data_IF_875868703508
#
_entry.id   IF_875868703508
#
_cell.length_a   1.000
_cell.length_b   1.000
_cell.length_c   1.000
_cell.angle_alpha   90.00
_cell.angle_beta   90.00
_cell.angle_gamma   90.00
#
_symmetry.space_group_name_H-M   'P 1'
#
loop_
_entity.id
_entity.type
_entity.pdbx_description
1 polymer ?
#
# COMPACT_ATOMS: atom_id res chain seq x y z
N UNK A 1 -5.75 -0.61 -11.90
CA UNK A 1 -5.40 -1.94 -11.04
C UNK A 1 -6.78 -2.31 -10.02
N UNK A 2 -6.97 -3.68 -10.07
CA UNK A 2 -8.08 -4.19 -9.19
C UNK A 2 -7.17 -4.16 -7.45
N UNK A 3 -8.26 -3.94 -6.19
CA UNK A 3 -7.89 -3.76 -5.21
C UNK A 3 -7.01 -4.58 -4.63
N UNK A 4 -6.23 -4.23 -3.72
CA UNK A 4 -5.30 -5.27 -2.92
C UNK A 4 -5.98 -6.95 -2.42
N UNK A 5 -5.63 -7.23 -3.44
CA UNK A 5 -6.08 -9.05 -3.69
C UNK A 5 -6.12 -10.25 -2.26
N UNK A 6 -5.42 -9.37 -1.26
CA UNK A 6 -4.95 -9.93 0.10
C UNK A 6 -5.86 -9.43 1.15
N UNK A 7 -6.85 -8.34 1.15
CA UNK A 7 -7.91 -7.88 1.93
C UNK A 7 -8.63 -9.02 3.06
N UNK A 8 -8.83 -10.20 2.02
CA UNK A 8 -9.59 -11.48 3.16
C UNK A 8 -8.64 -12.08 3.89
N UNK A 9 -7.02 -11.77 3.86
CA UNK A 9 -5.92 -12.48 4.42
C UNK A 9 -6.22 -11.82 5.66
N UNK A 10 -5.44 -10.17 5.28
CA UNK A 10 -5.76 -8.92 6.28
C UNK A 10 -6.69 -9.15 7.23
N UNK A 11 -7.81 -9.43 6.88
CA UNK A 11 -8.91 -8.97 8.04
C UNK A 11 -8.99 -10.16 8.58
N UNK A 12 -9.13 -11.11 8.08
CA UNK A 12 -8.82 -12.35 8.96
C UNK A 12 -7.77 -12.26 10.21
N UNK A 13 -6.77 -12.08 9.47
CA UNK A 13 -5.35 -12.02 10.82
C UNK A 13 -5.66 -10.33 11.53
N UNK A 14 -6.08 -9.29 10.99
CA UNK A 14 -6.57 -8.34 12.08
C UNK A 14 -7.48 -8.78 12.91
N UNK A 15 -8.62 -9.03 12.49
CA UNK A 15 -9.97 -9.53 13.48
C UNK A 15 -9.50 -10.51 14.44
N UNK A 16 -8.19 -11.46 14.26
CA UNK A 16 -7.72 -12.62 15.41
C UNK A 16 -6.79 -11.83 16.35
N UNK A 17 -6.38 -10.91 15.93
CA UNK A 17 -5.37 -9.96 16.72
C UNK A 17 -5.89 -8.87 17.47
N UNK A 18 -7.36 -8.31 17.04
CA UNK A 18 -7.76 -7.76 17.07
C UNK A 18 -7.69 -6.11 17.08
N UNK A 19 -6.93 -5.74 15.74
CA UNK A 19 -5.94 -4.83 15.12
C UNK A 19 -7.21 -3.95 14.19
N UNK A 20 -7.15 -2.98 14.54
CA UNK A 20 -7.53 -1.82 13.95
C UNK A 20 -7.11 -1.84 12.62
N UNK A 21 -8.19 -2.12 11.24
CA UNK A 21 -8.00 -2.01 10.22
C UNK A 21 -8.37 -0.78 9.55
N UNK A 22 -7.94 -0.15 8.00
CA UNK A 22 -8.41 0.33 7.73
C UNK A 22 -8.02 0.56 5.79
N UNK A 23 -8.89 0.21 5.11
CA UNK A 23 -9.29 -0.38 3.67
C UNK A 23 -9.72 1.45 2.73
N UNK A 24 -8.38 2.21 2.32
CA UNK A 24 -8.83 2.88 1.94
C UNK A 24 -8.91 2.30 -0.29
N UNK A 25 -9.28 3.01 -1.14
CA UNK A 25 -10.25 2.99 -1.92
C UNK A 25 -10.33 3.88 -2.69
N UNK A 26 -10.10 4.16 -3.66
CA UNK A 26 -10.99 5.01 -5.25
C UNK A 26 -12.51 5.12 -5.36
N UNK A 27 -12.98 5.49 -5.63
CA UNK A 27 -14.40 6.40 -6.02
C UNK A 27 -14.53 4.86 -7.63
N UNK A 28 -13.46 4.54 -8.10
CA UNK A 28 -13.92 3.74 -9.28
C UNK A 28 -13.81 1.68 -8.53
N UNK A 29 -13.50 1.94 -7.28
CA UNK A 29 -12.99 0.03 -7.07
C UNK A 29 -13.75 0.51 -5.49
N UNK A 30 -15.03 0.76 -5.31
CA UNK A 30 -15.72 0.78 -3.33
C UNK A 30 -15.35 -0.80 -3.31
N UNK A 31 -14.54 -0.44 -2.10
CA UNK A 31 -14.82 -2.11 -1.08
C UNK A 31 -15.74 -2.10 -0.23
N UNK A 32 -16.05 -3.18 0.28
CA UNK A 32 -16.79 -3.17 1.65
C UNK A 32 -16.28 -4.00 2.61
N UNK A 33 -16.75 -4.00 3.81
CA UNK A 33 -16.29 -4.41 4.80
C UNK A 33 -17.07 -4.56 6.02
N UNK A 34 -17.20 -6.31 6.70
CA UNK A 34 -17.69 -5.66 7.91
C UNK A 34 -16.75 -5.33 9.18
N UNK A 35 -15.24 -5.82 9.18
CA UNK A 35 -14.39 -5.45 10.39
C UNK A 35 -13.85 -4.22 10.18
N UNK A 36 -13.23 -4.12 8.85
CA UNK A 36 -12.38 -2.70 8.48
C UNK A 36 -13.46 -1.94 8.37
N UNK A 37 -12.52 -0.22 8.97
CA UNK A 37 -13.39 1.03 8.64
C UNK A 37 -12.79 1.38 6.72
N UNK A 38 -13.27 1.28 6.14
CA UNK A 38 -13.66 1.67 4.62
C UNK A 38 -13.48 2.93 4.68
N UNK A 39 -12.45 3.94 4.07
CA UNK A 39 -12.44 5.43 3.38
C UNK A 39 -12.38 5.37 1.81
N UNK A 40 -13.36 6.07 1.70
CA UNK A 40 -13.18 6.11 -0.25
C UNK A 40 -12.53 7.86 0.18
N UNK A 41 -11.92 7.76 -0.90
CA UNK A 41 -11.05 8.68 -1.23
C UNK A 41 -11.25 9.36 -2.78
N UNK A 42 -11.43 10.51 -2.65
CA UNK A 42 -12.28 11.49 -4.13
C UNK A 42 -11.20 11.05 -5.25
N UNK A 43 -11.64 11.09 -6.56
CA UNK A 43 -11.09 10.75 -7.48
C UNK A 43 -9.54 11.70 -8.16
N UNK A 44 -8.35 11.24 -8.54
CA UNK A 44 -6.83 12.11 -8.14
C UNK A 44 -6.36 11.05 -8.33
N UNK A 45 -4.86 11.04 -9.48
CA UNK A 45 -3.87 10.70 -9.18
C UNK A 45 -3.54 10.31 -7.56
N UNK A 46 -3.10 9.28 -7.66
CA UNK A 46 -2.58 9.29 -6.09
C UNK A 46 -2.72 9.49 -5.31
N UNK A 47 -4.28 9.92 -5.38
CA UNK A 47 -4.88 10.22 -3.89
C UNK A 47 -5.19 9.83 -2.98
N UNK A 48 -5.62 8.46 -2.85
CA UNK A 48 -5.53 7.23 -2.23
C UNK A 48 -4.56 6.97 -1.36
N UNK A 49 -2.99 7.52 -2.10
CA UNK A 49 -1.49 7.04 -1.34
C UNK A 49 -1.21 8.34 -0.59
N UNK A 50 -1.59 9.58 -0.75
CA UNK A 50 -1.73 10.41 0.43
C UNK A 50 -2.52 10.49 1.28
N UNK A 51 -3.26 10.30 1.19
CA UNK A 51 -4.80 9.97 2.48
C UNK A 51 -3.85 8.45 3.09
N UNK A 52 -3.99 7.68 2.29
CA UNK A 52 -2.43 6.97 3.10
C UNK A 52 -1.76 7.25 4.06
N UNK A 53 -0.95 8.07 3.42
CA UNK A 53 0.33 8.25 4.02
C UNK A 53 0.18 9.45 5.38
N UNK A 54 -1.23 10.03 5.27
CA UNK A 54 -1.66 11.30 6.16
C UNK A 54 -2.35 10.23 6.97
N UNK A 55 -2.91 9.33 6.69
CA UNK A 55 -3.04 8.60 8.18
C UNK A 55 -2.31 8.13 8.98
N UNK A 56 -1.12 7.11 8.24
CA UNK A 56 -0.36 6.65 8.45
C UNK A 56 0.84 7.11 10.18
N UNK A 57 0.89 6.63 10.95
CA UNK A 57 1.64 6.68 12.14
C UNK A 57 2.87 5.74 12.67
N UNK A 58 4.24 5.58 13.19
CA UNK A 58 4.90 4.76 13.43
C UNK A 58 4.18 3.74 14.20
N UNK A 59 5.25 2.85 13.66
CA UNK A 59 4.33 1.33 13.98
C UNK A 59 3.26 0.64 13.44
N UNK A 60 2.60 1.29 12.35
CA UNK A 60 1.64 0.96 11.67
C UNK A 60 2.04 0.06 10.66
N UNK A 61 1.20 -1.03 10.25
CA UNK A 61 2.04 -1.94 9.01
C UNK A 61 0.79 -1.50 7.58
N UNK A 62 1.54 -0.97 6.91
CA UNK A 62 1.58 -0.75 5.66
C UNK A 62 1.42 -1.66 4.01
N UNK A 63 0.09 -2.13 3.70
CA UNK A 63 0.10 -2.87 2.65
C UNK A 63 0.10 -2.31 1.41
N UNK A 64 0.89 -2.55 0.28
CA UNK A 64 1.01 -2.15 -0.38
C UNK A 64 2.00 -2.45 -1.37
N UNK A 65 1.41 -3.04 -3.14
CA UNK A 65 2.52 -2.92 -4.27
C UNK A 65 3.15 -1.63 -5.04
N UNK A 66 2.69 -0.94 -4.12
CA UNK A 66 3.60 0.65 -4.68
C UNK A 66 5.17 0.84 -3.79
N UNK A 67 5.89 0.78 -4.17
CA UNK A 67 7.47 1.08 -3.84
C UNK A 67 7.89 2.61 -3.69
N UNK A 68 6.73 3.38 -3.87
CA UNK A 68 7.11 4.75 -3.77
C UNK A 68 6.43 4.94 -2.57
N UNK A 69 4.57 4.15 -2.19
CA UNK A 69 4.05 4.33 -0.85
C UNK A 69 4.72 3.57 0.41
N UNK A 70 5.48 2.32 -0.29
CA UNK A 70 6.18 1.43 0.56
C UNK A 70 7.20 2.53 1.16
N UNK A 71 7.91 3.21 0.74
CA UNK A 71 9.07 3.85 1.10
C UNK A 71 8.83 5.52 2.07
N UNK A 72 7.26 5.90 1.53
CA UNK A 72 6.68 7.04 2.23
C UNK A 72 6.37 6.58 3.53
N UNK A 73 5.91 4.80 3.83
CA UNK A 73 5.51 4.50 4.77
C UNK A 73 6.69 4.07 5.76
N UNK A 74 7.65 3.83 5.61
CA UNK A 74 8.97 3.72 6.25
C UNK A 74 9.82 5.06 6.60
N UNK A 75 9.47 6.16 5.74
CA UNK A 75 9.73 7.09 6.18
C UNK A 75 9.15 8.04 7.73
N UNK A 76 8.04 7.29 7.81
CA UNK A 76 6.76 7.80 8.93
C UNK A 76 7.44 6.69 10.03
N UNK A 77 8.32 5.84 10.25
CA UNK A 77 8.94 4.59 10.82
C UNK A 77 7.71 3.44 10.98
N UNK A 78 6.96 3.54 10.04
CA UNK A 78 5.47 2.25 9.84
C UNK A 78 6.16 1.12 9.23
N UNK A 79 6.18 -0.27 9.42
CA UNK A 79 6.42 -1.00 8.71
C UNK A 79 5.69 -0.97 7.09
N UNK A 80 6.03 -1.66 6.15
CA UNK A 80 5.55 -1.84 4.61
C UNK A 80 5.87 -3.30 4.32
N UNK A 81 4.68 -3.67 4.10
CA UNK A 81 5.15 -5.31 2.99
C UNK A 81 3.81 -5.17 1.75
N UNK A 82 4.61 -6.11 0.95
CA UNK A 82 4.35 -6.04 -0.19
C UNK A 82 2.91 -7.36 -0.18
N UNK A 83 1.96 -7.59 -0.96
CA UNK A 83 0.78 -8.31 -0.67
C UNK A 83 1.31 -9.59 -1.00
N UNK A 84 2.67 -10.29 -1.62
CA UNK A 84 3.37 -11.23 -2.11
C UNK A 84 3.81 -11.76 -0.43
N UNK A 85 3.74 -11.07 0.64
CA UNK A 85 4.25 -11.26 2.31
C UNK A 85 5.65 -10.67 2.08
N UNK A 86 6.12 -10.06 1.10
CA UNK A 86 7.48 -9.55 1.23
C UNK A 86 7.73 -8.27 2.35
N UNK A 87 8.42 -8.50 2.85
CA UNK A 87 8.81 -6.83 3.34
C UNK A 87 9.73 -5.72 2.68
N UNK A 88 9.02 -4.91 2.60
CA UNK A 88 10.33 -3.60 2.30
C UNK A 88 10.30 -3.35 3.80
N UNK A 89 12.04 -2.91 3.99
CA UNK A 89 13.06 -2.26 4.51
C UNK A 89 13.84 -1.09 3.65
N UNK A 90 14.70 -0.37 5.16
CA UNK A 90 15.37 0.79 4.60
C UNK A 90 16.82 0.30 3.77
N UNK A 91 16.73 -1.43 4.28
CA UNK A 91 18.19 -1.84 3.13
C UNK A 91 17.80 -2.16 1.87
N UNK A 92 16.46 -2.70 1.63
CA UNK A 92 15.91 -3.02 0.32
C UNK A 92 14.83 -1.96 -0.51
N UNK A 93 14.32 -1.09 -0.35
CA UNK A 93 13.54 0.11 -0.94
C UNK A 93 14.18 1.22 -2.13
N UNK A 94 15.52 1.14 -2.11
CA UNK A 94 15.97 1.92 -2.99
C UNK A 94 16.63 1.34 -4.08
N UNK A 95 16.95 0.24 -3.98
CA UNK A 95 17.07 -0.51 -5.33
C UNK A 95 15.42 -1.43 -5.94
N UNK A 96 14.60 -1.34 -4.96
CA UNK A 96 13.29 -1.61 -5.80
C UNK A 96 12.85 -0.41 -6.54
N UNK A 97 13.29 0.69 -5.72
CA UNK A 97 12.40 2.25 -6.35
C UNK A 97 14.01 2.63 -7.85
N UNK A 98 15.04 2.05 -7.56
CA UNK A 98 16.19 1.74 -8.62
C UNK A 98 15.01 0.95 -9.92
N UNK A 99 15.42 -0.13 -9.61
CA UNK A 99 14.82 -1.48 -10.39
C UNK A 99 13.25 -0.77 -11.25
N UNK A 100 12.23 -0.67 -10.75
CA UNK A 100 11.34 -0.15 -11.52
C UNK A 100 11.34 1.57 -12.13
N UNK A 101 12.59 2.13 -12.01
CA UNK A 101 13.13 2.94 -12.59
C UNK A 101 13.25 2.60 -13.82
N UNK A 102 14.57 1.98 -13.70
CA UNK A 102 15.12 1.36 -14.84
C UNK A 102 14.14 0.61 -16.33
N UNK A 103 13.63 -0.89 -15.72
CA UNK A 103 12.59 -1.02 -16.13
C UNK A 103 11.15 -0.64 -17.22
N UNK A 104 11.00 0.79 -16.25
CA UNK A 104 10.18 1.41 -16.96
C UNK A 104 10.96 2.42 -17.95
N UNK A 105 12.11 3.04 -17.63
CA UNK A 105 13.16 3.41 -19.32
C UNK A 105 13.29 2.11 -20.16
N UNK A 106 13.29 1.23 -19.84
CA UNK A 106 13.24 -0.25 -20.80
C UNK A 106 12.73 0.02 -21.38
N UNK A 107 11.27 0.08 -21.31
CA UNK A 107 9.75 -0.09 -21.84
C UNK A 107 9.57 0.45 -22.83
N UNK A 108 9.61 2.00 -22.56
CA UNK A 108 10.16 3.07 -23.14
C UNK A 108 11.26 3.34 -24.09
N UNK A 109 12.22 2.69 -24.35
CA UNK A 109 13.38 2.87 -25.37
C UNK A 109 12.62 1.84 -26.25
N UNK A 110 12.41 1.05 -26.30
CA UNK A 110 11.98 -0.40 -26.55
C UNK A 110 10.68 -0.03 -27.81
N UNK A 111 10.47 1.34 -28.05
CA UNK A 111 9.45 1.27 -28.96
C UNK A 111 10.02 2.69 -30.08
#
# INVERSE_FOLDING_TARGET
>A
ADACPVVDIIEKIAEKYNIKTTLLCDTNHVLYSDYSEVIVVGAGADAVDYKLISLCHRGDIVVSQDYGVAAMALSKGAYAIHQSGRWYTDENIDRMLMERHLNKKARRSSH
#
